data_IF_893377828819
#
_entry.id   IF_893377828819
#
_cell.length_a   1.000
_cell.length_b   1.000
_cell.length_c   1.000
_cell.angle_alpha   90.00
_cell.angle_beta   90.00
_cell.angle_gamma   90.00
#
_symmetry.space_group_name_H-M   'P 1'
#
loop_
_entity.id
_entity.type
_entity.pdbx_description
1 polymer ?
#
# COMPACT_ATOMS: atom_id res chain seq x y z
N UNK A 1 -22.14 -0.40 5.48
CA UNK A 1 -21.33 0.78 5.30
C UNK A 1 -22.37 1.74 3.89
N UNK A 2 -22.80 2.48 4.07
CA UNK A 2 -23.54 3.46 3.22
C UNK A 2 -22.91 4.18 2.51
N UNK A 3 -21.21 4.22 2.27
CA UNK A 3 -20.38 4.96 1.52
C UNK A 3 -20.74 4.34 0.12
N UNK A 4 -20.37 3.40 0.28
CA UNK A 4 -20.58 2.42 -1.18
C UNK A 4 -21.16 2.37 -2.12
N UNK A 5 -22.66 2.90 -1.53
CA UNK A 5 -23.76 3.31 -2.51
C UNK A 5 -24.16 4.80 -2.86
N UNK A 6 -23.33 5.49 -1.98
CA UNK A 6 -23.15 6.66 -2.69
C UNK A 6 -22.93 7.20 -3.81
N UNK A 7 -23.46 7.96 -4.65
CA UNK A 7 -22.81 8.83 -6.03
C UNK A 7 -21.76 9.21 -6.31
N UNK A 8 -20.80 8.80 -7.04
CA UNK A 8 -19.56 9.48 -7.38
C UNK A 8 -19.52 11.02 -6.67
N UNK A 9 -20.15 11.77 -6.76
CA UNK A 9 -20.49 13.22 -6.28
C UNK A 9 -20.65 13.60 -4.82
N UNK A 10 -21.16 12.55 -4.32
CA UNK A 10 -21.48 12.52 -2.96
C UNK A 10 -20.01 12.11 -2.13
N UNK A 11 -19.44 10.96 -3.18
CA UNK A 11 -18.07 10.15 -2.47
C UNK A 11 -17.37 11.37 -2.49
N UNK A 12 -16.58 12.65 -3.46
CA UNK A 12 -15.91 13.36 -3.78
C UNK A 12 -16.25 14.55 -2.52
N UNK A 13 -17.17 14.71 -2.16
CA UNK A 13 -17.43 15.89 -1.43
C UNK A 13 -17.19 15.40 -0.05
N UNK A 14 -17.48 14.35 0.54
CA UNK A 14 -16.99 13.42 1.74
C UNK A 14 -15.55 13.52 1.68
N UNK A 15 -14.39 13.08 0.64
CA UNK A 15 -13.54 13.04 0.71
C UNK A 15 -12.97 14.07 0.97
N UNK A 16 -13.53 15.28 0.22
CA UNK A 16 -12.63 16.88 0.20
C UNK A 16 -12.86 16.75 1.60
N UNK A 17 -14.22 16.92 2.33
CA UNK A 17 -14.51 17.62 3.36
C UNK A 17 -13.20 16.97 4.91
N UNK A 18 -13.16 15.53 4.30
CA UNK A 18 -12.30 14.50 5.42
C UNK A 18 -10.56 14.86 5.45
N UNK A 19 -10.32 15.40 4.20
CA UNK A 19 -9.08 16.10 3.54
C UNK A 19 -9.14 17.39 4.72
N UNK A 20 -9.93 18.16 5.34
CA UNK A 20 -9.48 19.10 6.03
C UNK A 20 -8.68 18.86 7.15
N UNK A 21 -8.57 17.46 7.67
CA UNK A 21 -8.24 16.99 8.46
C UNK A 21 -6.49 16.35 7.94
N UNK A 22 -5.36 17.02 8.62
CA UNK A 22 -4.05 16.74 8.05
C UNK A 22 -3.46 15.26 7.73
N UNK A 23 -3.86 14.47 8.83
CA UNK A 23 -4.34 13.45 8.78
C UNK A 23 -4.69 12.47 8.15
N UNK A 24 -6.08 12.72 7.62
CA UNK A 24 -6.90 12.03 6.91
C UNK A 24 -6.09 12.79 5.19
N UNK A 25 -5.80 14.21 4.97
CA UNK A 25 -5.00 14.27 4.16
C UNK A 25 -3.92 13.69 3.44
N UNK A 26 -3.36 13.28 4.44
CA UNK A 26 -1.62 12.75 4.29
C UNK A 26 -2.20 10.93 3.75
N UNK A 27 -3.43 10.50 4.30
CA UNK A 27 -3.35 9.25 4.09
C UNK A 27 -4.20 9.39 2.60
N UNK A 28 -5.30 10.29 2.36
CA UNK A 28 -5.56 10.07 1.07
C UNK A 28 -4.60 10.42 -0.21
N UNK A 29 -3.60 11.65 0.14
CA UNK A 29 -2.93 11.27 -0.91
C UNK A 29 -1.91 9.99 -1.26
N UNK A 30 -1.48 9.33 -0.37
CA UNK A 30 -0.86 7.92 0.23
C UNK A 30 -1.66 6.90 -1.06
N UNK A 31 -3.19 6.57 -0.54
CA UNK A 31 -3.65 6.38 -1.09
C UNK A 31 -4.06 6.45 -2.97
N UNK A 32 -3.88 8.11 -3.17
CA UNK A 32 -4.15 8.76 -4.22
C UNK A 32 -2.92 7.98 -5.08
N UNK A 33 -1.50 8.27 -4.93
CA UNK A 33 -0.61 7.78 -5.65
C UNK A 33 -0.43 6.24 -5.70
N UNK A 34 -0.68 5.42 -5.21
CA UNK A 34 -0.05 4.14 -4.89
C UNK A 34 -1.81 3.64 -6.24
N UNK A 35 -2.74 4.10 -5.75
CA UNK A 35 -3.64 3.50 -6.53
C UNK A 35 -3.41 4.50 -8.22
N UNK A 36 -2.99 5.10 -8.42
CA UNK A 36 -2.64 5.83 -9.79
C UNK A 36 -1.93 5.33 -10.35
N UNK A 37 -0.16 4.90 -9.52
CA UNK A 37 0.56 4.13 -10.29
C UNK A 37 0.42 2.60 -10.29
N UNK A 38 -0.69 1.80 -9.64
CA UNK A 38 -1.57 0.24 -9.84
C UNK A 38 -2.02 0.98 -10.92
N UNK A 39 -2.98 1.81 -11.31
CA UNK A 39 -3.89 1.83 -12.62
C UNK A 39 -3.39 1.99 -13.61
N UNK A 40 -1.65 2.74 -13.68
CA UNK A 40 -1.03 2.82 -15.10
C UNK A 40 -0.07 1.45 -15.06
N UNK A 41 -0.30 0.93 -14.45
CA UNK A 41 0.59 -0.46 -14.99
C UNK A 41 0.08 -1.56 -15.46
N UNK A 42 -1.56 -1.35 -14.77
CA UNK A 42 -2.78 -2.02 -15.85
C UNK A 42 -2.44 -1.67 -17.37
N UNK A 43 -2.44 -0.48 -17.41
CA UNK A 43 -2.70 -0.06 -19.06
C UNK A 43 -1.83 -0.07 -19.87
N UNK A 44 -0.44 -0.57 -19.23
CA UNK A 44 0.51 -1.09 -20.00
C UNK A 44 1.49 0.32 -20.23
N UNK A 45 1.54 1.25 -19.18
CA UNK A 45 2.56 2.71 -19.30
C UNK A 45 3.69 1.86 -18.81
N UNK A 46 4.59 1.95 -20.02
CA UNK A 46 6.17 1.40 -20.05
C UNK A 46 6.59 3.04 -18.94
N UNK A 47 6.95 1.84 -18.07
CA UNK A 47 7.94 3.47 -16.97
C UNK A 47 9.15 3.80 -17.71
N UNK A 48 8.89 5.62 -18.01
CA UNK A 48 10.04 6.12 -18.76
C UNK A 48 9.94 6.46 -17.43
N UNK A 49 10.92 5.81 -16.91
CA UNK A 49 12.25 6.40 -15.99
C UNK A 49 13.22 7.72 -16.44
N UNK A 50 12.77 8.77 -16.23
CA UNK A 50 13.58 9.90 -17.43
C UNK A 50 15.22 9.90 -16.71
N UNK A 51 15.53 9.32 -15.48
CA UNK A 51 16.69 9.58 -14.89
C UNK A 51 17.86 8.69 -16.15
N UNK A 52 17.97 7.98 -17.09
CA UNK A 52 19.11 7.67 -17.77
C UNK A 52 19.22 8.06 -19.45
N UNK A 53 19.59 9.20 -19.50
CA UNK A 53 20.31 9.43 -20.70
C UNK A 53 21.55 9.23 -21.26
N UNK A 54 21.73 7.39 -21.63
CA UNK A 54 22.78 7.36 -22.82
C UNK A 54 22.69 6.42 -22.55
N UNK A 55 22.29 4.99 -23.34
CA UNK A 55 23.10 4.38 -24.39
C UNK A 55 22.79 4.07 -25.81
N UNK A 56 23.21 4.43 -26.60
CA UNK A 56 22.94 4.70 -27.86
C UNK A 56 23.17 3.07 -28.63
N UNK A 57 21.84 2.80 -29.07
CA UNK A 57 21.69 1.46 -29.72
C UNK A 57 22.54 1.05 -31.33
N UNK A 58 23.04 0.09 -30.88
CA UNK A 58 23.63 -1.15 -32.06
C UNK A 58 22.52 -2.15 -32.17
N UNK A 59 22.01 -2.56 -33.37
CA UNK A 59 22.21 -3.87 -33.83
C UNK A 59 20.81 -4.66 -33.30
N UNK A 60 19.92 -4.81 -34.18
CA UNK A 60 19.56 -6.14 -35.20
C UNK A 60 18.60 -7.12 -34.43
N UNK A 61 17.40 -7.52 -34.72
CA UNK A 61 16.60 -8.80 -34.37
C UNK A 61 14.92 -8.67 -33.95
N UNK A 62 14.37 -9.12 -35.90
CA UNK A 62 13.32 -8.91 -35.86
C UNK A 62 12.67 -10.26 -35.72
N UNK A 63 12.17 -10.16 -34.37
CA UNK A 63 11.18 -11.74 -34.26
C UNK A 63 9.73 -11.13 -34.32
N UNK A 64 8.82 -11.68 -35.23
CA UNK A 64 7.77 -11.60 -35.29
C UNK A 64 6.86 -12.71 -33.82
N UNK A 65 6.67 -12.11 -33.26
CA UNK A 65 5.93 -12.20 -31.91
C UNK A 65 4.42 -11.71 -31.93
N UNK A 66 3.91 -12.72 -32.86
CA UNK A 66 2.20 -12.62 -32.83
C UNK A 66 1.39 -12.77 -31.08
N UNK A 67 2.23 -12.08 -30.41
CA UNK A 67 1.32 -11.78 -28.87
C UNK A 67 -0.18 -10.81 -29.25
N UNK A 68 -0.86 -10.90 -29.57
CA UNK A 68 -1.87 -10.14 -29.61
C UNK A 68 -2.05 -9.48 -27.88
N UNK A 69 -1.74 -8.53 -27.90
CA UNK A 69 -1.59 -7.64 -26.79
C UNK A 69 -3.54 -7.36 -26.48
N UNK A 70 -3.68 -8.80 -25.90
CA UNK A 70 -5.06 -8.47 -25.31
C UNK A 70 -5.06 -7.37 -24.11
N UNK A 71 -5.47 -6.20 -24.97
CA UNK A 71 -6.12 -5.07 -23.49
C UNK A 71 -6.81 -5.75 -22.44
N UNK A 72 -5.33 -6.00 -20.96
CA UNK A 72 -6.17 -6.27 -20.21
C UNK A 72 -7.60 -5.53 -19.98
N UNK A 73 -8.50 -6.30 -19.32
CA UNK A 73 -9.86 -5.64 -19.04
C UNK A 73 -9.71 -4.66 -17.61
N UNK A 74 -9.88 -3.46 -17.73
CA UNK A 74 -9.73 -3.02 -16.66
C UNK A 74 -10.31 -3.56 -15.53
N UNK A 75 -9.79 -4.26 -14.39
CA UNK A 75 -11.03 -4.49 -13.16
C UNK A 75 -10.92 -3.73 -12.56
N UNK A 76 -12.19 -3.60 -11.59
CA UNK A 76 -11.96 -2.96 -10.44
C UNK A 76 -10.81 -2.97 -9.31
N UNK A 77 -10.33 -1.54 -9.13
CA UNK A 77 -9.27 -1.41 -8.34
C UNK A 77 -9.82 -1.70 -6.13
N UNK A 78 -9.44 -2.41 -6.11
CA UNK A 78 -9.55 -2.56 -4.37
C UNK A 78 -8.39 -2.57 -3.44
N UNK A 79 -8.79 -2.07 -2.50
CA UNK A 79 -7.63 -1.79 -1.49
C UNK A 79 -7.92 -3.23 -0.27
N UNK A 80 -6.42 -4.04 -0.27
CA UNK A 80 -6.33 -4.76 0.54
C UNK A 80 -6.97 -4.79 2.27
N UNK A 81 -7.20 -5.02 2.61
CA UNK A 81 -7.60 -5.17 4.57
C UNK A 81 -6.58 -5.48 5.63
N UNK A 82 -5.48 -6.45 4.60
CA UNK A 82 -4.67 -7.34 5.23
C UNK A 82 -3.08 -6.17 4.78
N UNK A 83 -2.71 -6.23 3.89
CA UNK A 83 -1.35 -5.32 3.42
C UNK A 83 -1.71 -3.72 2.85
N UNK A 84 -2.99 -3.78 3.01
CA UNK A 84 -3.25 -2.07 2.75
C UNK A 84 -3.08 -1.52 1.02
N UNK A 85 -2.27 -2.38 0.16
CA UNK A 85 -1.93 -1.77 -0.91
C UNK A 85 -3.35 -2.44 -2.11
N UNK A 86 -2.87 -1.38 -2.88
CA UNK A 86 -3.94 -2.29 -4.53
C UNK A 86 -3.93 -3.27 -4.95
N UNK A 87 -5.06 -3.96 -5.06
CA UNK A 87 -4.81 -4.87 -5.88
C UNK A 87 -6.27 -4.93 -7.08
N UNK A 88 -6.67 -5.99 -7.53
CA UNK A 88 -7.58 -6.79 -8.53
C UNK A 88 -8.06 -8.13 -8.17
N UNK A 89 -9.11 -8.10 -8.41
CA UNK A 89 -9.09 -9.89 -8.69
C UNK A 89 -9.04 -10.40 -9.62
N UNK A 90 -8.75 -10.11 -10.59
CA UNK A 90 -7.56 -11.27 -11.69
C UNK A 90 -6.62 -11.35 -11.73
N UNK A 91 -5.90 -10.58 -10.71
CA UNK A 91 -4.18 -10.71 -10.37
C UNK A 91 -4.04 -11.36 -8.99
N UNK A 92 -5.38 -11.83 -8.28
CA UNK A 92 -5.61 -12.05 -6.76
C UNK A 92 -4.97 -13.97 -6.90
N UNK A 93 -3.56 -14.00 -6.77
CA UNK A 93 -3.63 -15.51 -6.50
C UNK A 93 -3.13 -15.63 -4.69
N UNK A 94 -3.44 -17.13 -4.54
CA UNK A 94 -3.04 -17.31 -3.04
C UNK A 94 -1.92 -16.83 -2.65
N UNK A 95 -0.97 -16.00 -3.36
CA UNK A 95 0.51 -15.91 -2.84
C UNK A 95 1.50 -14.77 -3.48
N UNK A 96 0.06 -13.69 -3.71
CA UNK A 96 0.07 -12.19 -4.00
C UNK A 96 0.62 -11.53 -2.84
N UNK A 97 -0.33 -11.60 -1.35
CA UNK A 97 -0.58 -10.80 -0.41
C UNK A 97 0.25 -11.22 0.12
N UNK A 98 1.52 -10.30 0.67
CA UNK A 98 2.79 -10.37 1.76
C UNK A 98 1.71 -9.21 3.14
N UNK A 99 1.47 -9.58 4.18
CA UNK A 99 0.62 -9.16 4.95
C UNK A 99 1.82 -9.50 6.34
N UNK A 100 1.50 -8.77 7.42
CA UNK A 100 2.45 -9.35 8.88
C UNK A 100 0.91 -9.99 9.87
N UNK A 101 0.89 -10.87 10.26
CA UNK A 101 -0.49 -11.31 10.56
C UNK A 101 -0.66 -11.48 12.36
N UNK A 102 0.89 -10.52 12.95
CA UNK A 102 0.49 -9.89 14.32
C UNK A 102 0.17 -8.22 14.33
N UNK A 103 0.20 -7.92 15.73
CA UNK A 103 0.25 -6.20 15.47
C UNK A 103 1.75 -5.96 16.05
N UNK A 104 1.83 -4.39 15.67
CA UNK A 104 3.06 -3.24 16.00
C UNK A 104 3.26 -3.77 17.61
N UNK A 105 4.22 -3.77 17.68
CA UNK A 105 4.60 -3.52 19.18
C UNK A 105 5.90 -2.61 19.81
N UNK A 106 6.23 -2.08 20.58
CA UNK A 106 7.25 -1.46 20.84
C UNK A 106 8.71 -2.33 20.83
N UNK A 107 9.97 -2.21 20.11
CA UNK A 107 10.92 -2.88 19.97
C UNK A 107 11.66 -2.57 21.62
N UNK A 108 11.27 -2.88 22.88
CA UNK A 108 12.06 -2.69 23.96
C UNK A 108 13.19 -2.99 23.97
N UNK A 109 13.95 -4.17 22.88
CA UNK A 109 15.64 -3.75 22.63
C UNK A 109 16.10 -2.78 21.89
N UNK A 110 15.68 -1.64 21.91
CA UNK A 110 16.31 -1.38 19.91
C UNK A 110 16.50 0.17 20.90
N UNK A 111 17.74 0.37 20.32
CA UNK A 111 18.83 1.61 20.48
C UNK A 111 18.03 3.02 20.56
N UNK A 112 16.92 2.87 19.88
CA UNK A 112 16.36 4.15 19.76
C UNK A 112 16.06 4.99 21.25
N UNK A 113 15.64 3.92 21.91
CA UNK A 113 15.04 4.14 23.09
C UNK A 113 15.93 4.26 24.20
N UNK A 114 17.43 3.64 24.04
CA UNK A 114 18.71 4.17 25.06
C UNK A 114 19.00 5.35 24.86
N UNK A 115 18.71 6.33 23.69
CA UNK A 115 19.15 7.66 23.67
C UNK A 115 18.25 8.72 24.26
N UNK A 116 16.86 8.17 24.11
CA UNK A 116 15.79 9.18 24.21
C UNK A 116 15.80 9.50 25.96
N UNK A 117 16.27 10.17 26.49
CA UNK A 117 16.16 10.94 27.71
C UNK A 117 14.66 11.25 28.26
N UNK A 118 13.53 11.52 27.29
CA UNK A 118 12.01 12.28 27.39
C UNK A 118 11.83 10.69 27.53
N UNK A 119 12.06 9.27 27.42
CA UNK A 119 11.26 8.22 27.23
C UNK A 119 10.37 7.99 28.70
N UNK A 120 10.83 8.25 29.54
CA UNK A 120 9.81 8.11 30.89
C UNK A 120 9.02 9.03 30.86
N UNK A 121 9.06 10.11 29.89
CA UNK A 121 7.34 10.55 30.13
C UNK A 121 6.65 10.49 29.26
N UNK A 122 7.24 10.15 27.81
CA UNK A 122 6.55 9.68 26.58
C UNK A 122 5.79 8.34 26.57
N UNK A 123 4.80 8.43 25.83
CA UNK A 123 3.79 7.22 25.34
C UNK A 123 4.47 6.72 24.34
N UNK A 124 4.94 5.47 24.43
CA UNK A 124 5.66 4.98 23.31
C UNK A 124 4.34 4.31 22.42
N UNK A 125 3.39 4.04 22.83
CA UNK A 125 2.79 3.51 21.77
C UNK A 125 1.37 4.74 21.33
N UNK A 126 1.86 5.73 21.50
CA UNK A 126 1.14 6.88 20.30
C UNK A 126 1.26 7.26 19.23
N UNK A 127 0.81 7.89 18.66
CA UNK A 127 0.49 7.98 17.10
C UNK A 127 1.83 8.16 16.56
N UNK A 128 2.39 9.58 17.14
CA UNK A 128 3.18 10.78 17.31
C UNK A 128 4.70 9.71 16.78
N UNK A 129 4.92 9.11 17.77
CA UNK A 129 6.18 8.47 18.52
C UNK A 129 6.05 7.32 17.27
N UNK A 130 5.16 6.45 17.27
CA UNK A 130 5.30 5.73 15.71
C UNK A 130 5.63 6.31 14.45
N UNK A 131 5.77 7.27 13.79
CA UNK A 131 5.45 7.97 12.93
C UNK A 131 6.83 8.87 13.19
N UNK A 132 7.53 9.35 14.00
CA UNK A 132 8.66 9.71 14.53
C UNK A 132 9.86 8.69 14.81
N UNK A 133 9.59 7.53 14.64
CA UNK A 133 10.51 6.58 15.67
C UNK A 133 10.10 5.28 14.70
N UNK A 134 9.80 5.01 13.39
CA UNK A 134 9.40 3.73 13.25
C UNK A 134 10.31 2.60 13.43
N UNK A 135 11.61 3.25 13.80
CA UNK A 135 12.80 1.96 14.19
C UNK A 135 12.77 1.56 15.33
N UNK A 136 11.89 2.27 16.36
CA UNK A 136 11.58 1.64 17.47
C UNK A 136 10.66 0.48 17.87
N UNK A 137 10.38 -0.05 16.36
CA UNK A 137 8.92 -0.66 16.65
C UNK A 137 9.09 -1.99 15.44
N UNK A 138 8.58 -2.99 16.16
CA UNK A 138 8.52 -4.25 15.59
C UNK A 138 6.92 -5.00 15.15
N UNK A 139 7.05 -5.84 14.49
CA UNK A 139 6.06 -6.65 14.58
C UNK A 139 6.18 -8.37 14.88
N UNK A 140 5.05 -8.51 15.72
CA UNK A 140 5.11 -9.86 17.30
C UNK A 140 5.07 -10.89 16.24
N UNK A 141 4.79 -10.82 14.94
CA UNK A 141 4.40 -12.00 14.37
C UNK A 141 6.37 -12.51 13.70
N UNK A 142 7.15 -11.74 13.24
CA UNK A 142 8.16 -12.21 12.87
C UNK A 142 9.49 -11.44 13.41
N UNK A 143 8.96 -10.66 14.55
CA UNK A 143 10.47 -9.11 14.89
C UNK A 143 10.99 -8.59 14.43
N UNK A 144 10.30 -8.44 12.96
CA UNK A 144 11.63 -7.41 11.79
C UNK A 144 10.57 -6.13 12.24
N UNK A 145 11.33 -5.12 11.41
CA UNK A 145 10.83 -3.43 11.86
C UNK A 145 9.40 -3.33 11.09
N UNK A 146 8.67 -2.30 10.90
CA UNK A 146 7.49 -2.22 10.96
C UNK A 146 7.30 -1.49 9.30
N UNK A 147 8.54 -1.65 8.93
CA UNK A 147 8.53 -0.45 7.46
C UNK A 147 9.11 -2.28 6.80
N UNK A 148 8.88 -3.48 7.27
CA UNK A 148 9.52 -4.59 6.53
C UNK A 148 8.32 -5.09 5.94
N UNK A 149 8.72 -5.91 4.82
CA UNK A 149 7.41 -6.48 4.12
C UNK A 149 6.92 -7.60 4.65
N UNK A 150 5.81 -7.69 4.43
CA UNK A 150 4.78 -8.89 5.11
C UNK A 150 5.37 -10.21 5.58
N UNK A 151 5.53 -10.71 6.62
CA UNK A 151 6.37 -11.97 6.96
C UNK A 151 5.42 -13.38 6.28
N UNK A 152 3.88 -13.16 6.30
CA UNK A 152 2.56 -13.71 5.74
C UNK A 152 2.28 -13.86 4.42
N UNK A 153 2.28 -15.38 3.58
CA UNK A 153 1.67 -15.06 2.33
C UNK A 153 0.33 -15.34 2.06
N UNK A 154 -0.64 -15.13 1.20
CA UNK A 154 -2.23 -15.48 1.29
C UNK A 154 -2.39 -14.82 0.08
N UNK A 155 -3.95 -14.66 -0.49
CA UNK A 155 -4.49 -13.79 -1.35
C UNK A 155 -4.92 -12.86 -0.30
N UNK A 156 -5.16 -11.50 -1.16
CA UNK A 156 -5.76 -10.18 -0.80
C UNK A 156 -7.15 -10.13 -0.18
N UNK A 157 -7.47 -9.88 0.66
CA UNK A 157 -8.88 -9.77 0.85
C UNK A 157 -9.61 -8.30 1.13
N UNK A 158 -10.59 -8.42 0.26
CA UNK A 158 -11.31 -6.63 0.55
C UNK A 158 -12.22 -6.70 2.07
N UNK A 159 -12.76 -5.91 2.37
CA UNK A 159 -13.16 -5.52 3.56
C UNK A 159 -14.67 -6.03 2.82
N UNK A 160 -14.81 -7.37 2.97
CA UNK A 160 -16.23 -8.16 3.06
C UNK A 160 -17.25 -7.61 3.78
N UNK A 161 -18.80 -6.89 3.60
CA UNK A 161 -19.15 -6.89 3.94
C UNK A 161 -19.76 -8.17 4.31
N UNK A 162 -20.20 -8.51 5.83
CA UNK A 162 -21.28 -9.42 6.42
C UNK A 162 -22.15 -9.18 5.91
N UNK A 163 -22.62 -9.48 4.43
CA UNK A 163 -24.05 -10.07 4.04
C UNK A 163 -24.68 -11.28 4.91
N UNK A 164 -25.02 -11.15 6.86
CA UNK A 164 -25.57 -12.39 7.13
C UNK A 164 -27.04 -11.97 6.80
N UNK A 165 -27.51 -13.51 6.00
CA UNK A 165 -29.16 -13.55 6.07
C UNK A 165 -29.68 -13.94 7.25
#
# INVERSE_FOLDING_TARGET
MKIASASEDIIRAILIALCQDPVQEKKARDYFVELHRFRSKQLGGEDNDPANPDKSNENGGCTNGNESSKRRAISEIRICSLCKEPFNENENTPDTCLYHSGYMEVGDDSSIWEEWEDWRDGNPESAENKEQYPEGYKWSCCEEPIESTGCTRGSHKTLHKKQHY
#
